data_IF_050199877946
#
_entry.id   IF_050199877946
#
_cell.length_a   1.000
_cell.length_b   1.000
_cell.length_c   1.000
_cell.angle_alpha   90.00
_cell.angle_beta   90.00
_cell.angle_gamma   90.00
#
_symmetry.space_group_name_H-M   'P 1'
#
loop_
_entity.id
_entity.type
_entity.pdbx_description
1 polymer ?
#
# COMPACT_ATOMS: atom_id res chain seq x y z
N UNK A 1 13.54 -1.20 -13.46
CA UNK A 1 13.59 0.08 -12.82
C UNK A 1 13.19 -0.02 -11.07
N UNK A 2 12.79 -1.37 -10.40
CA UNK A 2 12.31 -1.45 -9.18
C UNK A 2 13.60 -2.50 -8.51
N UNK A 3 13.98 -2.13 -7.06
CA UNK A 3 14.51 -3.17 -6.87
C UNK A 3 14.42 -3.69 -5.36
N UNK A 4 12.97 -3.17 -5.05
CA UNK A 4 12.03 -3.96 -3.98
C UNK A 4 10.85 -4.89 -4.24
N UNK A 5 10.79 -6.03 -3.46
CA UNK A 5 10.26 -6.71 -3.33
C UNK A 5 8.70 -6.58 -2.79
N UNK A 6 7.77 -7.07 -3.41
CA UNK A 6 5.92 -7.03 -2.38
C UNK A 6 6.11 -8.60 -2.39
N UNK A 7 5.90 -8.66 -0.80
CA UNK A 7 5.63 -9.93 -0.25
C UNK A 7 3.96 -10.15 -0.38
N UNK A 8 3.23 -9.04 -1.36
CA UNK A 8 1.69 -9.18 -1.17
C UNK A 8 1.32 -9.36 -2.52
N UNK A 9 0.26 -10.14 -3.33
CA UNK A 9 -0.01 -10.20 -4.42
C UNK A 9 -1.79 -9.86 -3.99
N UNK A 10 -2.60 -9.49 -4.76
CA UNK A 10 -3.99 -8.78 -5.06
C UNK A 10 -4.10 -9.66 -6.19
N UNK A 11 -5.26 -10.38 -6.03
CA UNK A 11 -6.78 -10.74 -7.20
C UNK A 11 -7.25 -10.94 -6.73
N UNK A 12 -8.19 -9.85 -7.97
CA UNK A 12 -9.80 -10.08 -7.72
C UNK A 12 -10.27 -11.08 -8.78
N UNK A 13 -11.66 -11.32 -7.66
CA UNK A 13 -12.21 -12.77 -8.16
C UNK A 13 -13.67 -12.32 -8.54
N UNK A 14 -14.65 -12.82 -9.55
CA UNK A 14 -16.04 -13.09 -9.61
C UNK A 14 -16.95 -13.74 -9.10
N UNK A 15 -16.12 -15.01 -8.97
CA UNK A 15 -17.34 -16.25 -8.05
C UNK A 15 -16.91 -16.18 -6.64
N UNK A 16 -17.94 -16.99 -6.30
CA UNK A 16 -17.51 -17.28 -4.25
C UNK A 16 -16.48 -18.39 -4.01
N UNK A 17 -16.63 -19.30 -5.85
CA UNK A 17 -15.83 -20.34 -5.44
C UNK A 17 -14.42 -20.37 -5.06
N UNK A 18 -13.78 -19.46 -3.70
CA UNK A 18 -12.65 -19.59 -3.31
C UNK A 18 -12.54 -20.68 -2.22
N UNK A 19 -12.02 -21.87 -1.94
CA UNK A 19 -11.35 -22.96 -1.34
C UNK A 19 -10.57 -22.44 0.13
N UNK A 20 -10.43 -20.62 -0.02
CA UNK A 20 -9.95 -20.02 0.77
C UNK A 20 -10.41 -20.08 2.31
N UNK A 21 -9.66 -20.77 3.47
CA UNK A 21 -9.91 -21.53 4.95
C UNK A 21 -10.36 -20.00 5.69
N UNK A 22 -9.43 -18.41 5.39
CA UNK A 22 -9.51 -17.67 6.08
C UNK A 22 -10.60 -16.17 5.41
N UNK A 23 -11.65 -15.92 5.89
CA UNK A 23 -12.43 -15.10 5.23
C UNK A 23 -12.10 -13.70 5.88
N UNK A 24 -12.32 -12.51 5.13
CA UNK A 24 -12.27 -11.13 6.19
C UNK A 24 -13.42 -10.30 5.61
N UNK A 25 -14.21 -9.61 6.55
CA UNK A 25 -14.94 -8.89 6.10
C UNK A 25 -14.84 -7.23 7.08
N UNK A 26 -15.51 -6.64 6.11
CA UNK A 26 -15.85 -5.18 7.28
C UNK A 26 -17.04 -5.39 7.66
N UNK A 27 -17.08 -4.53 9.10
CA UNK A 27 -18.25 -4.71 9.74
C UNK A 27 -18.18 -3.62 11.14
N UNK A 28 -19.16 -2.53 11.51
CA UNK A 28 -19.15 -1.78 13.09
C UNK A 28 -19.82 -2.35 13.45
N UNK A 29 -19.58 -2.34 14.70
CA UNK A 29 -20.70 -2.24 16.08
C UNK A 29 -21.90 -2.71 15.98
N UNK A 30 -22.39 -1.38 15.27
CA UNK A 30 -24.27 -1.69 14.61
C UNK A 30 -24.34 -2.60 14.00
N UNK A 31 -23.09 -3.13 12.89
CA UNK A 31 -23.88 -4.27 12.29
C UNK A 31 -25.21 -5.43 12.33
N UNK A 32 -25.68 -5.51 11.66
CA UNK A 32 -26.77 -6.38 11.45
C UNK A 32 -26.56 -7.74 10.28
N UNK A 33 -27.08 -8.70 10.44
CA UNK A 33 -27.04 -9.84 9.56
C UNK A 33 -27.23 -9.55 8.00
N UNK A 34 -28.28 -8.30 7.89
CA UNK A 34 -28.64 -7.77 6.82
C UNK A 34 -26.85 -7.22 6.15
N UNK A 35 -26.08 -6.62 6.43
CA UNK A 35 -24.90 -6.03 5.99
C UNK A 35 -23.94 -6.80 5.59
N UNK A 36 -24.13 -8.11 5.97
CA UNK A 36 -23.61 -9.46 5.51
C UNK A 36 -24.09 -10.66 4.90
N UNK A 37 -25.65 -10.54 4.79
CA UNK A 37 -26.29 -11.51 4.19
C UNK A 37 -25.84 -12.57 3.02
N UNK A 38 -25.69 -13.77 3.07
CA UNK A 38 -25.78 -14.52 1.97
C UNK A 38 -24.23 -14.45 1.78
N UNK A 39 -22.63 -14.12 2.47
CA UNK A 39 -21.90 -14.66 2.64
C UNK A 39 -21.82 -15.58 2.91
N UNK A 40 -22.19 -16.05 4.61
CA UNK A 40 -22.12 -17.14 5.40
C UNK A 40 -23.33 -17.42 5.79
N UNK A 41 -23.27 -19.16 6.03
CA UNK A 41 -24.66 -19.42 7.09
C UNK A 41 -25.15 -18.83 8.19
N UNK A 42 -26.51 -19.53 8.58
CA UNK A 42 -27.08 -18.56 9.54
C UNK A 42 -26.08 -19.09 10.65
N UNK A 43 -25.72 -19.64 11.30
CA UNK A 43 -25.08 -20.51 12.21
C UNK A 43 -23.97 -19.37 12.33
N UNK A 44 -22.99 -19.42 11.49
CA UNK A 44 -22.19 -18.29 11.57
C UNK A 44 -22.39 -16.93 11.41
N UNK A 45 -23.19 -16.39 11.04
CA UNK A 45 -23.91 -15.13 11.43
C UNK A 45 -24.10 -14.55 12.75
N UNK A 46 -24.73 -15.64 13.04
CA UNK A 46 -25.52 -15.63 14.44
C UNK A 46 -23.70 -15.87 15.19
N UNK A 47 -22.77 -16.61 15.18
CA UNK A 47 -21.82 -16.15 15.82
C UNK A 47 -21.01 -14.94 15.69
N UNK A 48 -21.18 -14.35 14.40
CA UNK A 48 -20.48 -13.10 14.06
C UNK A 48 -21.45 -12.04 15.16
N UNK A 49 -22.09 -11.88 15.09
CA UNK A 49 -23.31 -10.85 15.65
C UNK A 49 -22.90 -11.54 17.37
N UNK A 50 -23.21 -12.23 17.85
CA UNK A 50 -22.80 -12.57 19.09
C UNK A 50 -21.63 -11.93 19.69
N UNK A 51 -20.37 -11.94 18.87
CA UNK A 51 -19.41 -11.42 19.09
C UNK A 51 -19.09 -10.14 18.85
N UNK A 52 -19.90 -9.37 18.04
CA UNK A 52 -19.71 -8.00 18.35
C UNK A 52 -20.79 -7.55 19.69
N UNK A 53 -21.53 -7.99 19.79
CA UNK A 53 -22.43 -7.44 20.98
C UNK A 53 -21.44 -7.58 22.19
N UNK A 54 -20.27 -8.73 22.10
CA UNK A 54 -19.42 -9.04 22.99
C UNK A 54 -18.36 -7.90 23.18
N UNK A 55 -18.49 -7.45 22.38
CA UNK A 55 -16.71 -6.86 21.91
C UNK A 55 -17.15 -5.37 21.80
N UNK A 56 -18.48 -4.69 22.33
CA UNK A 56 -18.90 -3.31 21.76
C UNK A 56 -18.31 -2.07 22.14
N UNK A 57 -17.85 -2.41 23.32
CA UNK A 57 -17.07 -1.14 23.45
C UNK A 57 -15.24 -0.96 22.98
N UNK A 58 -15.23 -1.29 21.89
CA UNK A 58 -14.30 -0.84 21.30
C UNK A 58 -14.12 0.51 20.36
N UNK A 59 -13.24 1.75 21.16
CA UNK A 59 -13.06 3.02 20.55
C UNK A 59 -12.10 3.47 19.26
N UNK A 60 -11.73 2.25 18.60
CA UNK A 60 -10.67 2.47 17.68
C UNK A 60 -11.13 1.15 16.54
N UNK A 61 -10.91 1.64 15.39
CA UNK A 61 -10.48 0.28 14.38
C UNK A 61 -9.80 -1.13 14.85
N UNK A 62 -10.29 -1.91 14.84
CA UNK A 62 -9.29 -3.71 15.54
C UNK A 62 -9.88 -4.21 14.30
N UNK A 63 -8.83 -5.72 14.73
CA UNK A 63 -8.81 -6.53 13.41
C UNK A 63 -9.21 -7.67 14.70
N UNK A 64 -9.85 -8.68 14.50
CA UNK A 64 -10.31 -9.62 15.05
C UNK A 64 -10.54 -10.96 14.52
N UNK A 65 -9.91 -12.11 15.02
CA UNK A 65 -10.18 -13.13 14.20
C UNK A 65 -11.58 -14.25 15.19
N UNK A 66 -12.23 -15.23 14.37
CA UNK A 66 -13.47 -15.98 14.95
C UNK A 66 -12.77 -16.88 14.44
N UNK A 67 -12.33 -17.87 14.91
CA UNK A 67 -11.73 -19.53 14.85
C UNK A 67 -13.42 -20.28 14.96
N UNK A 68 -13.44 -20.89 13.62
CA UNK A 68 -14.83 -21.35 13.22
C UNK A 68 -14.60 -23.17 13.81
N UNK A 69 -13.33 -23.49 13.22
CA UNK A 69 -12.58 -24.77 13.07
C UNK A 69 -11.39 -24.53 13.31
N UNK A 70 -10.88 -25.61 13.69
CA UNK A 70 -8.91 -25.72 13.59
C UNK A 70 -8.26 -25.28 12.19
N UNK A 71 -9.06 -24.49 11.44
CA UNK A 71 -8.25 -24.33 10.27
C UNK A 71 -9.24 -23.29 9.41
N UNK A 72 -10.24 -23.03 9.76
CA UNK A 72 -11.18 -21.82 9.54
C UNK A 72 -11.62 -20.57 9.99
N UNK A 73 -11.09 -19.47 9.41
CA UNK A 73 -10.74 -18.15 10.32
C UNK A 73 -12.20 -17.27 9.88
N UNK A 74 -12.65 -16.60 10.65
CA UNK A 74 -12.94 -15.15 10.21
C UNK A 74 -12.17 -14.04 10.63
N UNK A 75 -12.04 -13.26 9.89
CA UNK A 75 -11.33 -11.95 9.91
C UNK A 75 -12.21 -11.11 9.89
N UNK A 76 -12.39 -10.19 11.32
CA UNK A 76 -13.06 -9.13 11.42
C UNK A 76 -12.44 -8.07 11.31
N UNK A 77 -12.70 -7.04 10.41
CA UNK A 77 -12.23 -5.60 10.16
C UNK A 77 -12.98 -4.73 10.96
N UNK A 78 -13.41 -4.43 12.21
CA UNK A 78 -13.95 -4.05 12.94
C UNK A 78 -14.01 -2.38 12.64
N UNK A 79 -14.60 -1.54 11.87
CA UNK A 79 -14.69 -0.09 11.89
C UNK A 79 -14.97 0.81 12.85
N UNK A 80 -15.19 1.59 13.73
CA UNK A 80 -15.51 2.24 14.98
C UNK A 80 -16.78 3.48 14.07
N UNK A 81 -16.07 4.40 13.17
CA UNK A 81 -16.62 5.19 12.33
C UNK A 81 -16.59 4.82 10.92
N UNK A 82 -17.23 6.12 10.10
CA UNK A 82 -17.19 6.25 8.75
C UNK A 82 -15.47 6.43 8.62
N UNK A 83 -14.43 5.89 7.98
CA UNK A 83 -13.44 6.26 7.80
C UNK A 83 -12.77 7.43 6.51
N UNK A 84 -11.62 7.80 7.03
CA UNK A 84 -11.22 8.67 5.30
C UNK A 84 -10.70 7.91 5.00
N UNK A 85 -10.02 8.45 3.82
CA UNK A 85 -8.71 7.82 3.49
C UNK A 85 -7.66 7.08 4.04
N UNK A 86 -6.95 8.19 4.90
CA UNK A 86 -6.11 7.93 5.71
C UNK A 86 -5.99 6.55 6.83
N UNK A 87 -7.75 6.78 7.46
CA UNK A 87 -7.35 5.88 8.59
C UNK A 87 -7.92 4.30 7.60
N UNK A 88 -8.30 4.60 6.33
CA UNK A 88 -8.88 3.62 5.53
C UNK A 88 -7.15 2.48 5.56
N UNK A 89 -6.07 3.68 4.55
CA UNK A 89 -5.10 3.18 4.86
C UNK A 89 -4.23 2.62 5.88
N UNK A 90 -3.83 3.69 6.75
CA UNK A 90 -3.69 2.58 7.85
C UNK A 90 -4.43 1.48 8.76
N UNK A 91 -5.96 1.20 8.50
CA UNK A 91 -6.12 -0.20 8.99
C UNK A 91 -5.61 -1.46 8.00
N UNK A 92 -5.14 -1.07 6.51
CA UNK A 92 -4.94 -1.82 6.02
C UNK A 92 -3.68 -2.08 5.67
N UNK A 93 -2.77 -0.97 6.11
CA UNK A 93 -1.49 -1.70 6.66
C UNK A 93 -1.49 -2.89 7.65
N UNK A 94 -2.41 -2.66 8.63
CA UNK A 94 -2.40 -3.24 10.19
C UNK A 94 -2.72 -4.67 10.05
N UNK A 95 -4.46 -4.83 8.65
CA UNK A 95 -4.61 -5.87 8.60
C UNK A 95 -3.31 -6.59 7.49
N UNK A 96 -2.44 -6.31 7.17
CA UNK A 96 -1.45 -6.67 6.54
C UNK A 96 -0.29 -7.36 7.66
N UNK A 97 -0.30 -6.47 8.32
CA UNK A 97 0.66 -6.86 9.97
C UNK A 97 0.25 -8.13 10.71
N UNK A 98 -1.40 -7.84 10.63
CA UNK A 98 -1.87 -9.43 11.04
C UNK A 98 -2.05 -10.53 10.57
N UNK A 99 -1.70 -10.57 9.36
CA UNK A 99 -2.12 -11.55 8.40
C UNK A 99 -0.94 -12.20 8.37
N UNK A 100 0.36 -11.28 8.21
CA UNK A 100 2.05 -12.19 8.30
C UNK A 100 1.96 -12.42 9.05
N UNK A 101 2.09 -12.05 10.71
CA UNK A 101 1.82 -12.02 11.82
C UNK A 101 1.44 -13.73 12.76
N UNK A 102 0.16 -13.79 11.83
CA UNK A 102 -0.34 -15.04 12.19
C UNK A 102 -0.29 -15.85 11.16
N UNK A 103 0.70 -16.15 10.11
CA UNK A 103 1.11 -16.83 9.31
C UNK A 103 -0.34 -17.21 8.38
N UNK A 104 -0.97 -16.20 8.16
CA UNK A 104 -2.02 -16.38 7.14
C UNK A 104 -1.35 -16.17 5.66
N UNK A 105 -1.21 -16.97 5.19
CA UNK A 105 -0.74 -16.80 3.50
C UNK A 105 -1.85 -16.75 2.46
N UNK A 106 -3.05 -16.51 2.73
CA UNK A 106 -4.72 -16.90 2.09
C UNK A 106 -5.46 -16.75 2.30
N UNK A 107 -6.12 -14.81 1.80
CA UNK A 107 -7.32 -14.55 2.33
C UNK A 107 -8.35 -14.25 1.72
N UNK A 108 -9.46 -14.24 1.53
CA UNK A 108 -10.87 -14.35 1.07
C UNK A 108 -11.58 -12.98 1.79
N UNK A 109 -10.70 -11.92 0.77
CA UNK A 109 -11.66 -10.62 1.48
C UNK A 109 -12.91 -10.04 0.31
N UNK A 110 -14.18 -10.18 1.03
CA UNK A 110 -15.18 -9.24 0.52
C UNK A 110 -15.02 -7.87 0.52
N UNK A 111 -14.84 -7.92 -0.44
CA UNK A 111 -15.03 -6.13 -0.92
C UNK A 111 -16.48 -5.39 -0.83
N UNK A 112 -16.25 -3.99 -1.00
CA UNK A 112 -17.31 -3.06 -0.69
C UNK A 112 -18.50 -3.30 -0.99
N UNK A 113 -18.60 -4.10 -2.05
CA UNK A 113 -20.04 -4.64 -2.92
C UNK A 113 -20.31 -5.25 -1.83
N UNK A 114 -19.76 -6.09 -0.95
CA UNK A 114 -20.31 -6.83 0.03
C UNK A 114 -20.54 -6.46 1.50
N UNK A 115 -20.57 -5.17 1.82
CA UNK A 115 -20.33 -4.63 2.89
C UNK A 115 -21.04 -3.15 2.89
N UNK A 116 -22.35 -2.77 3.39
CA UNK A 116 -22.31 -1.45 3.89
C UNK A 116 -21.85 -0.42 4.47
N UNK A 117 -20.80 -0.67 5.21
CA UNK A 117 -19.47 -0.17 5.98
C UNK A 117 -18.41 0.74 5.65
N UNK A 118 -18.04 -0.10 4.39
CA UNK A 118 -16.76 0.48 3.58
C UNK A 118 -17.28 0.75 2.34
N UNK A 119 -16.98 2.25 1.33
CA UNK A 119 -16.92 2.77 0.26
C UNK A 119 -16.04 2.02 -0.70
N UNK A 120 -16.08 2.55 -2.03
CA UNK A 120 -15.49 1.65 -3.15
C UNK A 120 -14.06 2.83 -3.00
N UNK A 121 -14.04 3.78 -2.70
CA UNK A 121 -12.48 4.56 -2.11
C UNK A 121 -11.95 4.05 -0.88
N UNK A 122 -12.76 3.84 0.37
CA UNK A 122 -12.17 3.32 1.19
C UNK A 122 -11.74 2.02 1.18
N UNK A 123 -12.04 1.39 0.17
CA UNK A 123 -11.84 -0.51 0.25
C UNK A 123 -10.35 0.20 -0.69
N UNK A 124 -10.37 0.88 -1.71
CA UNK A 124 -9.16 1.02 -2.06
C UNK A 124 -7.92 1.56 -1.41
N UNK A 125 -8.34 2.37 -0.94
CA UNK A 125 -7.08 3.08 0.18
C UNK A 125 -6.69 2.12 0.90
N UNK A 126 -7.59 1.01 1.19
CA UNK A 126 -7.51 0.14 2.37
C UNK A 126 -6.58 -1.09 1.95
N UNK A 127 -6.67 -1.41 0.63
CA UNK A 127 -5.79 -2.21 -0.30
C UNK A 127 -4.34 -1.68 -0.18
N UNK A 128 -4.24 -0.29 -0.71
CA UNK A 128 -3.18 0.78 -0.82
C UNK A 128 -2.61 0.46 0.05
N UNK A 129 -2.68 1.05 1.12
CA UNK A 129 -1.82 0.50 2.73
C UNK A 129 -1.51 -0.65 2.88
N UNK A 130 -1.76 -1.76 2.83
CA UNK A 130 -1.49 -3.45 3.06
C UNK A 130 -0.63 -3.21 1.76
N UNK A 131 -0.43 -2.62 0.77
CA UNK A 131 0.65 -2.84 -0.63
C UNK A 131 1.42 -1.91 -0.05
N UNK A 132 1.27 -0.58 0.74
CA UNK A 132 2.35 0.29 0.92
C UNK A 132 3.45 -0.50 2.17
N UNK A 133 2.66 -1.17 2.97
CA UNK A 133 3.34 -2.12 4.69
C UNK A 133 3.71 -3.12 3.78
N UNK A 134 3.64 -4.17 2.55
CA UNK A 134 4.01 -5.44 2.13
C UNK A 134 5.66 -4.99 1.54
N UNK A 135 5.70 -3.64 0.95
CA UNK A 135 7.24 -3.51 1.08
C UNK A 135 8.45 -4.13 1.46
N UNK A 136 9.24 -4.42 0.55
CA UNK A 136 10.54 -5.19 1.44
C UNK A 136 12.21 -5.18 1.10
N UNK A 137 13.21 -4.65 0.93
CA UNK A 137 14.38 -4.25 1.21
C UNK A 137 15.16 -5.19 0.98
N UNK A 138 15.18 -6.46 0.22
CA UNK A 138 15.75 -7.94 0.64
C UNK A 138 17.21 -7.78 -0.57
N UNK A 139 17.77 -7.32 -1.43
CA UNK A 139 17.77 -6.95 -2.45
C UNK A 139 19.77 -7.78 -2.31
N UNK A 140 19.91 -7.20 -1.08
CA UNK A 140 21.40 -7.73 -0.36
C UNK A 140 21.64 -9.21 0.92
N UNK A 141 20.34 -9.13 1.26
CA UNK A 141 20.13 -10.64 1.80
C UNK A 141 20.38 -11.90 1.06
N UNK A 142 21.27 -12.60 1.91
CA UNK A 142 21.82 -14.00 1.43
C UNK A 142 20.48 -15.04 1.26
N UNK A 143 19.39 -14.80 2.24
CA UNK A 143 18.24 -15.53 2.38
C UNK A 143 17.03 -14.34 2.15
N UNK A 144 16.40 -14.23 1.24
CA UNK A 144 15.43 -13.76 0.96
C UNK A 144 13.98 -14.65 1.56
N UNK A 145 12.89 -13.83 1.92
CA UNK A 145 11.70 -14.13 2.55
C UNK A 145 10.67 -14.28 1.19
N UNK A 146 10.58 -15.85 0.82
CA UNK A 146 10.17 -15.52 -0.18
C UNK A 146 8.22 -15.95 0.31
N UNK A 147 8.30 -15.74 1.36
CA UNK A 147 6.68 -16.02 2.02
C UNK A 147 6.05 -14.97 0.87
N UNK A 148 5.04 -15.31 0.57
CA UNK A 148 4.19 -14.68 -0.51
C UNK A 148 2.71 -14.48 -0.15
N UNK A 149 1.99 -13.35 0.32
CA UNK A 149 0.66 -13.46 0.97
C UNK A 149 -0.13 -13.21 -0.23
N UNK A 150 -1.26 -13.73 -0.47
CA UNK A 150 -2.45 -13.39 -1.36
C UNK A 150 -3.70 -13.06 -0.69
N UNK A 151 -3.73 -11.70 -1.56
CA UNK A 151 -5.45 -11.19 -1.17
C UNK A 151 -6.63 -11.63 -2.53
N UNK A 152 -7.36 -12.53 -2.09
CA UNK A 152 -8.23 -12.63 -2.80
C UNK A 152 -9.16 -11.90 -2.49
N UNK A 153 -9.71 -11.32 -3.71
CA UNK A 153 -10.91 -9.63 -3.27
C UNK A 153 -11.92 -10.28 -4.01
N UNK A 154 -12.87 -10.43 -3.34
CA UNK A 154 -14.44 -10.89 -3.86
C UNK A 154 -15.26 -9.69 -4.46
N UNK A 155 -15.13 -9.69 -5.75
CA UNK A 155 -16.35 -8.56 -6.03
C UNK A 155 -17.36 -8.79 -7.27
N UNK A 156 -18.39 -7.77 -6.83
CA UNK A 156 -19.12 -7.94 -8.09
C UNK A 156 -18.98 -7.69 -9.05
N UNK A 157 -19.05 -8.27 -10.25
CA UNK A 157 -18.92 -7.32 -11.84
C UNK A 157 -19.45 -6.33 -11.92
N UNK A 158 -18.83 -5.31 -12.69
CA UNK A 158 -19.34 -3.57 -13.08
C UNK A 158 -18.87 -2.54 -11.60
N UNK A 159 -18.23 -2.83 -11.10
CA UNK A 159 -17.86 -1.41 -10.30
C UNK A 159 -16.48 -1.61 -9.76
N UNK A 160 -15.36 -1.31 -10.74
CA UNK A 160 -13.84 -1.13 -10.43
C UNK A 160 -14.02 0.51 -11.04
N UNK A 161 -13.08 1.32 -10.11
CA UNK A 161 -13.06 2.52 -10.04
C UNK A 161 -11.55 2.42 -10.69
N UNK A 162 -11.44 2.52 -12.00
CA UNK A 162 -10.29 2.08 -12.75
C UNK A 162 -9.20 3.62 -12.15
N UNK A 163 -9.70 4.38 -12.22
CA UNK A 163 -9.06 5.93 -12.18
C UNK A 163 -8.48 5.48 -11.32
N UNK A 164 -9.22 5.95 -9.37
CA UNK A 164 -8.56 5.41 -8.28
C UNK A 164 -7.69 4.57 -8.13
N UNK A 165 -7.78 3.04 -8.75
CA UNK A 165 -6.75 2.36 -8.93
C UNK A 165 -5.29 2.73 -9.74
N UNK A 166 -5.71 3.87 -10.60
CA UNK A 166 -4.22 3.99 -11.29
C UNK A 166 -3.58 5.00 -10.68
N UNK A 167 -4.86 6.16 -9.76
CA UNK A 167 -3.78 6.99 -8.88
C UNK A 167 -3.24 6.31 -7.81
N UNK A 168 -3.52 5.54 -7.19
CA UNK A 168 -3.25 4.78 -6.21
C UNK A 168 -1.80 3.81 -6.61
N UNK A 169 -1.95 3.15 -7.49
CA UNK A 169 -0.63 2.66 -8.17
C UNK A 169 0.73 3.65 -8.36
N UNK A 170 0.30 4.51 -9.24
CA UNK A 170 1.07 5.73 -9.32
C UNK A 170 1.74 5.94 -7.65
N UNK A 171 1.18 6.29 -6.78
CA UNK A 171 1.37 6.47 -5.81
C UNK A 171 2.62 5.29 -5.56
N UNK A 172 2.01 4.31 -5.13
CA UNK A 172 2.72 3.14 -4.60
C UNK A 172 3.88 3.10 -5.27
N UNK A 173 4.17 3.48 -6.43
CA UNK A 173 5.44 2.69 -7.80
C UNK A 173 5.96 4.25 -6.95
N UNK A 174 5.80 5.36 -6.86
CA UNK A 174 6.23 6.67 -6.40
C UNK A 174 7.21 6.64 -4.99
N UNK A 175 6.53 6.10 -3.54
CA UNK A 175 6.64 5.65 -2.58
C UNK A 175 7.75 4.53 -2.46
N UNK A 176 7.53 3.44 -3.31
CA UNK A 176 8.67 2.27 -3.33
C UNK A 176 9.48 2.74 -3.70
N UNK A 177 9.67 3.98 -4.92
CA UNK A 177 10.79 4.42 -5.73
C UNK A 177 11.37 4.99 -4.77
N UNK A 178 11.22 5.77 -4.06
CA UNK A 178 11.50 6.48 -2.85
C UNK A 178 12.33 5.28 -1.82
N UNK A 179 11.31 5.02 -1.05
CA UNK A 179 12.01 3.38 -0.21
C UNK A 179 13.21 2.75 -1.00
N UNK A 180 13.45 2.20 -2.09
CA UNK A 180 14.43 2.20 -2.62
C UNK A 180 15.74 2.90 -2.06
N UNK A 181 15.37 4.29 -2.60
CA UNK A 181 16.96 5.25 -2.46
C UNK A 181 17.41 5.26 -0.90
N UNK A 182 16.11 5.00 -0.29
CA UNK A 182 16.72 5.00 0.92
C UNK A 182 17.47 4.30 1.89
N UNK A 183 16.81 2.64 1.53
CA UNK A 183 16.82 1.70 1.54
C UNK A 183 18.63 1.25 1.43
N UNK A 184 19.03 2.14 0.83
CA UNK A 184 20.52 1.65 -0.07
C UNK A 184 21.23 2.08 0.22
N UNK A 185 22.53 1.02 0.70
CA UNK A 185 23.84 1.71 1.20
C UNK A 185 24.60 2.71 0.65
N UNK A 186 25.70 3.65 1.60
CA UNK A 186 26.13 4.79 1.05
C UNK A 186 26.61 4.65 0.07
N UNK A 187 27.45 3.09 0.17
CA UNK A 187 28.64 2.72 -0.30
C UNK A 187 28.20 2.35 -1.97
N UNK A 188 26.71 2.09 -2.17
CA UNK A 188 26.09 1.57 -3.47
C UNK A 188 25.20 3.74 -4.25
N UNK A 189 24.55 3.86 -3.36
CA UNK A 189 23.63 5.04 -3.52
C UNK A 189 24.76 6.54 -3.20
N UNK A 190 25.87 7.01 -3.68
CA UNK A 190 26.54 7.55 -3.84
C UNK A 190 25.94 8.92 -4.86
N UNK A 191 25.91 10.41 -4.36
CA UNK A 191 25.71 11.41 -5.41
C UNK A 191 25.50 11.30 -7.24
N UNK A 192 26.61 10.98 -7.65
CA UNK A 192 26.51 10.75 -9.11
C UNK A 192 25.71 9.04 -9.44
N UNK A 193 25.37 8.25 -8.83
CA UNK A 193 24.44 7.12 -8.83
C UNK A 193 22.88 8.03 -8.75
N UNK A 194 22.95 8.24 -7.19
CA UNK A 194 21.86 9.18 -7.17
C UNK A 194 21.31 9.96 -8.08
N UNK A 195 21.53 10.90 -8.89
CA UNK A 195 21.94 11.68 -10.27
C UNK A 195 20.95 10.82 -10.85
N UNK A 196 21.92 9.97 -11.47
CA UNK A 196 22.02 8.79 -12.88
C UNK A 196 20.50 8.15 -12.46
N UNK A 197 20.19 7.44 -11.42
CA UNK A 197 18.56 6.81 -11.14
C UNK A 197 16.97 7.65 -11.10
N UNK A 198 17.88 9.08 -10.81
CA UNK A 198 16.78 10.35 -10.96
C UNK A 198 16.58 10.93 -12.78
N UNK A 199 17.52 10.81 -13.05
CA UNK A 199 17.41 10.56 -14.63
C UNK A 199 16.74 9.65 -15.13
N UNK A 200 16.60 8.01 -14.68
CA UNK A 200 15.65 7.64 -15.41
C UNK A 200 14.03 7.70 -15.44
N UNK A 201 13.82 8.47 -14.50
CA UNK A 201 12.59 9.56 -14.11
C UNK A 201 12.11 10.11 -15.82
N UNK A 202 12.54 10.30 -16.44
CA UNK A 202 12.58 11.27 -17.83
C UNK A 202 11.82 9.75 -18.76
N UNK A 203 11.86 8.57 -18.40
CA UNK A 203 11.27 7.32 -18.69
C UNK A 203 9.55 7.63 -18.56
N UNK A 204 9.38 8.27 -17.67
CA UNK A 204 7.57 8.45 -17.03
C UNK A 204 7.22 9.91 -17.48
N UNK A 205 7.79 11.03 -18.24
CA UNK A 205 7.86 11.96 -18.47
C UNK A 205 8.31 13.35 -17.69
N UNK A 206 8.78 12.94 -16.71
CA UNK A 206 9.96 14.18 -15.99
C UNK A 206 10.50 14.46 -17.02
N UNK A 207 11.00 15.76 -16.68
CA UNK A 207 11.95 16.79 -17.65
C UNK A 207 13.10 16.68 -16.04
N UNK A 208 13.88 16.07 -16.05
CA UNK A 208 14.83 16.12 -15.59
C UNK A 208 16.01 16.76 -15.81
N UNK A 209 17.24 17.42 -15.29
CA UNK A 209 17.89 18.11 -15.44
C UNK A 209 19.21 18.16 -14.26
N UNK A 210 20.49 17.70 -14.65
CA UNK A 210 21.38 17.33 -13.73
C UNK A 210 22.64 18.44 -14.07
N UNK A 211 23.18 19.18 -13.00
CA UNK A 211 23.85 20.18 -13.30
C UNK A 211 25.41 18.88 -12.31
N UNK A 212 26.27 19.04 -12.67
CA UNK A 212 27.28 18.20 -12.09
C UNK A 212 28.28 19.75 -11.72
N UNK A 213 29.57 19.37 -11.37
CA UNK A 213 30.06 20.47 -10.44
C UNK A 213 30.67 21.67 -11.85
N UNK A 214 31.16 21.39 -12.99
CA UNK A 214 31.27 21.86 -13.72
C UNK A 214 30.34 23.22 -13.75
N UNK A 215 29.01 22.95 -13.82
CA UNK A 215 27.87 23.63 -14.22
C UNK A 215 27.56 24.19 -13.14
N UNK A 216 27.58 23.53 -12.14
CA UNK A 216 27.39 24.32 -10.41
C UNK A 216 28.35 25.58 -10.55
N UNK A 217 29.97 25.54 -10.51
CA UNK A 217 30.54 26.59 -10.18
C UNK A 217 30.17 27.53 -11.45
N UNK A 218 30.01 27.29 -12.70
CA UNK A 218 29.30 28.17 -13.87
C UNK A 218 28.22 29.12 -13.12
N UNK A 219 26.98 28.56 -12.27
CA UNK A 219 26.25 29.06 -11.68
C UNK A 219 26.22 29.67 -10.31
N UNK A 220 27.55 29.44 -9.62
CA UNK A 220 28.08 30.38 -8.60
C UNK A 220 27.37 29.34 -7.42
N UNK A 221 27.16 28.36 -7.21
CA UNK A 221 26.86 27.47 -6.15
C UNK A 221 27.45 26.80 -5.21
N UNK A 222 28.61 28.01 -5.26
CA UNK A 222 29.70 27.84 -4.58
C UNK A 222 29.40 27.20 -2.86
N UNK A 223 28.71 27.44 -2.10
CA UNK A 223 28.17 27.01 -0.89
C UNK A 223 27.93 25.66 -0.95
N UNK A 224 27.44 25.09 -2.10
CA UNK A 224 27.09 23.43 -2.52
C UNK A 224 28.38 22.97 -2.82
N UNK A 225 29.16 23.48 -3.72
CA UNK A 225 30.36 22.59 -3.59
C UNK A 225 31.47 22.70 -2.46
N UNK A 226 31.13 23.67 -1.71
CA UNK A 226 31.74 23.72 -0.57
C UNK A 226 31.76 22.45 0.46
N UNK A 227 30.86 22.29 0.71
CA UNK A 227 30.01 21.35 1.25
C UNK A 227 30.84 19.83 0.93
N UNK A 228 30.25 19.63 -0.46
CA UNK A 228 31.22 18.38 -1.31
C UNK A 228 32.42 18.18 -1.22
N UNK A 229 33.14 19.15 -0.92
CA UNK A 229 34.87 19.18 -1.50
C UNK A 229 35.23 18.39 -0.07
N UNK A 230 34.94 18.08 0.74
CA UNK A 230 35.93 16.62 1.19
C UNK A 230 35.71 15.18 1.01
N UNK A 231 34.50 14.98 0.37
CA UNK A 231 34.27 13.72 -0.52
C UNK A 231 35.19 13.50 -1.71
N UNK A 232 35.41 12.13 -1.69
CA UNK A 232 35.76 11.81 -3.18
C UNK A 232 35.07 11.94 -4.73
N UNK A 233 33.40 11.94 -4.02
CA UNK A 233 32.37 11.70 -5.04
C UNK A 233 32.00 13.61 -5.39
N UNK A 234 31.97 13.81 -6.78
CA UNK A 234 31.30 15.09 -6.98
C UNK A 234 30.41 15.12 -6.82
N UNK A 235 30.07 16.72 -6.43
CA UNK A 235 28.55 17.03 -6.23
C UNK A 235 27.82 17.49 -7.20
N UNK A 236 26.34 17.26 -7.07
CA UNK A 236 25.47 17.05 -8.48
C UNK A 236 24.23 18.05 -7.55
N UNK A 237 23.43 18.52 -8.49
CA UNK A 237 22.03 19.14 -8.22
C UNK A 237 20.70 18.23 -9.32
N UNK A 238 20.26 17.98 -8.78
CA UNK A 238 18.96 17.74 -9.66
C UNK A 238 17.87 18.26 -9.72
N UNK A 239 17.30 18.43 -11.09
CA UNK A 239 16.26 19.48 -11.04
C UNK A 239 14.81 18.78 -11.77
N UNK A 240 13.72 18.31 -11.27
CA UNK A 240 12.84 17.38 -11.66
C UNK A 240 11.79 18.26 -12.15
N UNK A 241 11.03 18.27 -13.05
CA UNK A 241 9.76 19.11 -13.70
C UNK A 241 8.57 18.16 -14.46
N UNK A 242 7.38 18.87 -13.70
CA UNK A 242 6.53 17.90 -14.21
C UNK A 242 5.41 19.02 -14.79
N UNK A 243 5.02 19.04 -15.84
CA UNK A 243 4.11 19.98 -16.18
C UNK A 243 2.42 19.22 -17.15
N UNK A 244 2.04 18.62 -15.75
CA UNK A 244 0.64 17.51 -16.24
C UNK A 244 -0.58 18.93 -16.81
N UNK A 245 -0.64 19.81 -16.28
CA UNK A 245 -1.51 20.58 -16.74
C UNK A 245 -1.53 21.45 -17.98
N UNK A 246 -0.01 21.99 -18.90
CA UNK A 246 0.32 22.08 -19.76
C UNK A 246 -0.12 23.82 -19.62
N UNK A 247 0.08 24.11 -18.54
CA UNK A 247 -0.79 25.62 -18.32
C UNK A 247 0.66 26.53 -18.33
N UNK A 248 -0.14 27.92 -18.20
CA UNK A 248 0.77 29.15 -18.17
C UNK A 248 1.34 29.07 -16.81
N UNK A 249 0.16 29.00 -16.19
CA UNK A 249 0.92 29.57 -14.57
C UNK A 249 2.04 29.20 -13.93
N UNK A 250 2.45 29.38 -12.73
CA UNK A 250 3.61 29.81 -12.31
C UNK A 250 4.09 28.05 -11.51
N UNK A 251 4.91 27.20 -11.98
CA UNK A 251 4.97 26.27 -11.15
C UNK A 251 5.28 26.31 -9.08
N UNK A 252 4.84 24.90 -9.04
CA UNK A 252 4.92 24.90 -7.59
C UNK A 252 6.27 24.67 -7.50
N UNK A 253 7.42 25.05 -6.71
CA UNK A 253 8.31 24.68 -6.06
C UNK A 253 8.72 23.82 -4.45
#
# INVERSE_FOLDING_TARGET
LYLYSMSLKIKYLNTKNNSSKNKAIFLTQESKISDFKGIFDDKINQKIISFLKNNIKAKKNKIFALNLDFDQRIIIILLVKKNDFFQSEKIGAKFYDYVKNNAVNNVLIFGSNFSSVINEIEFESFLHGAELKSYEFDLYKSKKNNKIINFNILIQKNKNNKETKKKLNALLNGVNFTKDLVSEPGNILHPDEYAKRLSGLKKIGLKVTIYDEKKLKKLGCNALLGVGQGSIRGSYLVTMEWNGKKSKSKPLA
#
